data_IF_297081001807
#
_entry.id   IF_297081001807
#
_cell.length_a   1.000
_cell.length_b   1.000
_cell.length_c   1.000
_cell.angle_alpha   90.00
_cell.angle_beta   90.00
_cell.angle_gamma   90.00
#
_symmetry.space_group_name_H-M   'P 1'
#
loop_
_entity.id
_entity.type
_entity.pdbx_description
1 polymer ?
#
# COMPACT_ATOMS: atom_id res chain seq x y z
N UNK A 1 -13.26 -13.93 35.83
CA UNK A 1 -12.49 -14.37 34.79
C UNK A 1 -12.42 -15.70 34.59
N UNK A 2 -12.53 -16.36 33.42
CA UNK A 2 -12.07 -17.93 33.32
C UNK A 2 -10.87 -18.26 33.09
N UNK A 3 -9.72 -18.67 33.63
CA UNK A 3 -8.38 -19.02 33.83
C UNK A 3 -8.14 -19.07 32.30
N UNK A 4 -7.08 -18.61 31.71
CA UNK A 4 -6.92 -18.98 30.65
C UNK A 4 -5.97 -20.33 30.48
N UNK A 5 -5.38 -20.86 31.56
CA UNK A 5 -4.52 -22.64 31.77
C UNK A 5 -5.74 -23.48 30.65
N UNK A 6 -7.08 -23.46 30.64
CA UNK A 6 -7.50 -24.81 30.07
C UNK A 6 -7.43 -24.53 28.41
N UNK A 7 -7.59 -23.28 28.19
CA UNK A 7 -7.19 -23.03 26.61
C UNK A 7 -5.61 -23.67 25.82
N UNK A 8 -4.54 -23.52 26.73
CA UNK A 8 -3.37 -23.63 26.44
C UNK A 8 -3.16 -25.07 26.27
N UNK A 9 -3.95 -25.84 27.87
CA UNK A 9 -4.11 -27.25 28.18
C UNK A 9 -4.80 -28.09 26.81
N UNK A 10 -5.98 -27.37 26.59
CA UNK A 10 -6.50 -27.70 24.61
C UNK A 10 -5.76 -27.88 23.76
N UNK A 11 -4.98 -26.79 23.72
CA UNK A 11 -4.27 -26.52 22.14
C UNK A 11 -2.91 -27.21 22.30
N UNK A 12 -2.17 -27.61 23.52
CA UNK A 12 -0.95 -28.21 23.43
C UNK A 12 -1.39 -29.93 23.45
N UNK A 13 -3.04 -30.32 23.96
CA UNK A 13 -3.17 -31.81 23.78
C UNK A 13 -3.81 -31.68 22.00
N UNK A 14 -4.35 -30.93 21.20
CA UNK A 14 -4.37 -31.39 20.24
C UNK A 14 -3.52 -30.69 19.14
N UNK A 15 -2.27 -30.71 19.65
CA UNK A 15 -1.13 -30.24 18.99
C UNK A 15 -0.34 -31.32 18.95
N UNK A 16 -0.17 -32.10 20.18
CA UNK A 16 0.25 -33.12 20.21
C UNK A 16 -0.50 -34.23 19.51
N UNK A 17 -1.62 -34.27 19.36
CA UNK A 17 -2.29 -35.50 18.86
C UNK A 17 -2.16 -35.40 17.43
N UNK A 18 -2.18 -33.78 16.58
CA UNK A 18 -1.79 -33.52 15.37
C UNK A 18 -0.03 -34.17 14.77
N UNK A 19 0.85 -33.81 15.78
CA UNK A 19 1.79 -34.56 15.56
C UNK A 19 2.33 -35.75 15.56
N UNK A 20 1.09 -36.73 16.23
CA UNK A 20 1.56 -38.05 16.18
C UNK A 20 0.53 -38.73 15.15
N UNK A 21 -0.10 -37.56 14.17
CA UNK A 21 -0.41 -38.30 12.80
C UNK A 21 0.94 -37.79 11.58
N UNK A 22 1.74 -36.79 12.07
CA UNK A 22 2.62 -36.67 11.10
C UNK A 22 3.27 -37.89 10.48
N UNK A 23 4.16 -38.12 9.98
CA UNK A 23 5.00 -38.39 9.33
C UNK A 23 6.50 -38.39 9.95
N UNK A 24 6.96 -38.96 10.80
CA UNK A 24 8.30 -39.24 11.57
C UNK A 24 9.39 -38.19 10.39
N UNK A 25 9.95 -37.59 10.76
CA UNK A 25 11.17 -36.58 10.36
C UNK A 25 10.47 -35.62 9.09
N UNK A 26 9.39 -35.16 8.97
CA UNK A 26 8.55 -33.84 8.49
C UNK A 26 8.93 -32.63 9.24
N UNK A 27 9.21 -31.78 8.32
CA UNK A 27 9.81 -30.69 8.60
C UNK A 27 8.32 -30.06 9.34
N UNK A 28 7.15 -30.17 8.82
CA UNK A 28 6.50 -29.58 9.76
C UNK A 28 6.13 -30.80 10.96
N UNK A 29 6.05 -31.46 11.16
CA UNK A 29 6.77 -32.60 12.32
C UNK A 29 7.60 -31.33 13.33
N UNK A 30 8.71 -31.13 12.86
CA UNK A 30 9.51 -30.28 13.97
C UNK A 30 8.92 -29.14 14.22
N UNK A 31 7.92 -28.08 13.35
CA UNK A 31 7.68 -26.90 13.49
C UNK A 31 7.09 -27.01 14.64
N UNK A 32 6.00 -28.09 14.57
CA UNK A 32 4.83 -28.37 15.86
C UNK A 32 5.75 -28.58 16.87
N UNK A 33 6.61 -29.63 17.19
CA UNK A 33 7.09 -29.64 18.33
C UNK A 33 7.80 -28.68 18.81
N UNK A 34 8.43 -27.72 18.20
CA UNK A 34 9.12 -26.91 18.52
C UNK A 34 7.62 -25.75 19.26
N UNK A 35 6.65 -25.31 18.55
CA UNK A 35 5.74 -24.93 18.92
C UNK A 35 4.93 -25.33 20.72
N UNK A 36 5.20 -26.61 20.49
CA UNK A 36 4.53 -27.29 21.55
C UNK A 36 5.69 -27.07 22.69
N UNK A 37 6.90 -27.01 22.53
CA UNK A 37 7.90 -27.12 23.37
C UNK A 37 7.24 -25.74 24.07
N UNK A 38 7.58 -24.32 23.57
CA UNK A 38 7.17 -23.04 23.88
C UNK A 38 5.92 -23.01 24.28
N UNK A 39 5.19 -23.49 24.63
CA UNK A 39 3.54 -23.30 24.69
C UNK A 39 4.07 -24.76 26.32
N UNK A 40 4.31 -25.22 26.16
CA UNK A 40 4.55 -26.19 27.27
C UNK A 40 5.73 -25.33 28.66
N UNK A 41 6.77 -24.41 28.34
CA UNK A 41 8.02 -23.61 28.79
C UNK A 41 6.94 -22.66 29.02
N UNK A 42 5.65 -22.21 29.08
CA UNK A 42 5.07 -20.74 29.40
C UNK A 42 3.81 -21.06 30.24
N UNK A 43 3.38 -22.55 30.08
CA UNK A 43 2.54 -23.02 31.07
C UNK A 43 3.04 -23.72 32.33
N UNK A 44 4.24 -24.06 32.21
CA UNK A 44 5.19 -24.27 33.24
C UNK A 44 5.57 -23.02 34.35
N UNK A 45 5.65 -21.94 33.23
CA UNK A 45 6.24 -20.84 34.09
C UNK A 45 5.11 -20.18 34.55
N UNK A 46 3.54 -20.17 34.44
CA UNK A 46 2.55 -19.82 34.98
C UNK A 46 2.15 -20.58 36.25
N UNK A 47 2.56 -21.82 35.98
CA UNK A 47 2.50 -22.27 37.42
C UNK A 47 3.51 -22.18 38.49
N UNK A 48 4.37 -21.36 37.75
CA UNK A 48 5.55 -21.09 39.42
C UNK A 48 5.33 -19.70 39.83
N UNK A 49 4.77 -19.27 38.76
CA UNK A 49 4.27 -17.66 38.97
C UNK A 49 2.85 -18.09 40.52
N UNK A 50 1.65 -19.03 39.90
CA UNK A 50 0.76 -19.39 41.03
C UNK A 50 1.26 -19.84 42.25
N UNK A 51 2.70 -20.82 42.33
CA UNK A 51 3.29 -21.39 43.25
C UNK A 51 3.89 -20.30 44.56
N UNK A 52 4.42 -19.81 43.25
CA UNK A 52 5.13 -18.31 44.61
C UNK A 52 4.53 -17.16 44.61
N UNK A 53 3.30 -17.05 44.09
CA UNK A 53 1.97 -16.10 44.75
C UNK A 53 1.16 -17.26 45.56
N UNK A 54 0.22 -16.57 46.27
CA UNK A 54 -0.78 -17.29 46.66
C UNK A 54 -2.05 -17.45 45.92
N UNK A 55 -1.99 -19.10 45.80
CA UNK A 55 -2.82 -19.87 44.82
C UNK A 55 -4.09 -19.24 44.71
N UNK A 56 -4.78 -19.08 46.68
CA UNK A 56 -5.71 -19.03 46.51
C UNK A 56 -6.34 -17.37 46.36
N UNK A 57 -5.40 -16.82 45.94
CA UNK A 57 -5.55 -15.10 45.25
C UNK A 57 -6.19 -15.33 44.18
N UNK A 58 -5.96 -17.11 43.03
CA UNK A 58 -6.13 -17.04 41.13
C UNK A 58 -7.61 -18.05 41.89
N UNK A 59 -8.11 -18.08 42.87
CA UNK A 59 -9.25 -19.25 42.94
C UNK A 59 -8.62 -20.92 42.97
N UNK A 60 -7.23 -21.04 42.73
CA UNK A 60 -6.98 -22.59 42.53
C UNK A 60 -6.67 -23.00 43.39
N UNK A 61 -7.12 -24.60 43.60
CA UNK A 61 -7.24 -25.14 44.94
C UNK A 61 -5.83 -26.04 44.49
N UNK A 62 -5.14 -27.12 45.37
CA UNK A 62 -4.16 -27.66 45.51
C UNK A 62 -4.49 -28.95 44.99
N UNK A 63 -5.48 -29.33 44.19
CA UNK A 63 -5.93 -30.32 43.45
C UNK A 63 -5.71 -30.01 42.24
N UNK A 64 -6.43 -28.44 41.17
CA UNK A 64 -6.34 -28.35 40.61
C UNK A 64 -4.65 -27.80 40.19
N UNK A 65 -4.03 -27.32 40.95
CA UNK A 65 -2.46 -27.19 40.76
C UNK A 65 -1.80 -28.54 40.61
N UNK A 66 -2.27 -29.58 41.26
CA UNK A 66 -1.46 -30.94 41.39
C UNK A 66 -1.84 -31.44 39.52
N UNK A 67 -3.36 -31.30 39.52
CA UNK A 67 -3.59 -31.56 37.97
C UNK A 67 -2.47 -31.38 37.10
N UNK A 68 -2.28 -29.39 37.43
CA UNK A 68 -1.74 -28.99 36.72
C UNK A 68 -0.35 -29.30 35.94
N UNK A 69 0.24 -29.68 36.93
CA UNK A 69 1.63 -30.78 37.18
C UNK A 69 1.33 -31.70 36.62
N UNK A 70 0.64 -32.41 37.05
CA UNK A 70 0.58 -33.98 35.97
C UNK A 70 0.73 -33.58 34.71
N UNK A 71 -0.61 -32.21 34.37
CA UNK A 71 -0.51 -32.58 32.47
C UNK A 71 0.95 -32.06 31.74
N UNK A 72 1.66 -31.24 32.31
CA UNK A 72 3.09 -30.71 32.26
C UNK A 72 3.43 -31.71 31.92
N UNK A 73 4.04 -32.72 33.04
CA UNK A 73 4.75 -33.80 32.98
C UNK A 73 4.51 -35.05 32.22
N UNK A 74 2.84 -35.25 31.53
CA UNK A 74 2.54 -36.05 30.60
C UNK A 74 2.58 -35.36 28.85
N UNK A 75 2.83 -34.40 29.29
CA UNK A 75 2.82 -33.22 28.05
C UNK A 75 4.11 -33.40 27.77
N UNK A 76 5.01 -33.03 28.62
CA UNK A 76 7.03 -33.49 28.30
C UNK A 76 7.47 -34.20 28.10
N UNK A 77 6.76 -35.60 28.68
CA UNK A 77 6.97 -37.25 27.93
C UNK A 77 6.65 -37.65 26.70
N UNK A 78 5.34 -36.77 26.51
CA UNK A 78 4.69 -37.31 25.25
C UNK A 78 5.50 -36.53 23.69
N UNK A 79 6.22 -35.34 24.29
CA UNK A 79 7.00 -34.46 23.38
C UNK A 79 8.36 -34.92 23.19
N UNK A 80 8.86 -35.46 23.93
CA UNK A 80 10.12 -36.29 24.17
C UNK A 80 10.11 -37.57 23.43
N UNK A 81 9.22 -37.95 23.38
CA UNK A 81 9.29 -39.48 22.91
C UNK A 81 8.99 -39.28 21.29
N UNK A 82 7.98 -38.07 20.57
CA UNK A 82 8.05 -37.74 19.15
C UNK A 82 9.11 -36.93 18.41
N UNK A 83 9.73 -35.89 19.75
CA UNK A 83 11.19 -35.73 19.21
C UNK A 83 12.11 -36.79 19.12
N UNK A 84 12.42 -37.71 19.66
CA UNK A 84 13.40 -38.90 19.84
C UNK A 84 13.16 -39.83 18.31
N UNK A 85 11.49 -40.04 18.03
CA UNK A 85 11.08 -40.85 17.00
C UNK A 85 11.88 -39.67 15.48
N UNK A 86 11.77 -38.74 15.93
CA UNK A 86 12.17 -37.37 14.60
C UNK A 86 13.82 -37.46 14.47
N UNK A 87 14.18 -37.75 15.77
CA UNK A 87 15.49 -37.14 15.54
C UNK A 87 16.59 -38.99 15.04
N UNK A 88 15.79 -39.89 15.45
CA UNK A 88 15.84 -41.36 14.92
C UNK A 88 16.07 -41.14 13.55
N UNK A 89 14.58 -40.45 12.96
CA UNK A 89 14.28 -40.87 11.58
C UNK A 89 15.53 -39.80 10.57
N UNK A 90 15.57 -38.37 11.30
CA UNK A 90 16.86 -37.37 10.73
C UNK A 90 17.94 -38.14 10.39
N UNK A 91 18.84 -38.81 11.20
CA UNK A 91 19.71 -39.83 11.63
C UNK A 91 19.47 -40.90 10.27
N UNK A 92 18.62 -41.48 9.43
CA UNK A 92 18.86 -42.32 8.33
C UNK A 92 17.86 -41.41 7.04
N UNK A 93 17.87 -40.63 6.99
CA UNK A 93 17.94 -39.70 5.50
C UNK A 93 19.08 -40.44 4.71
N UNK A 94 18.28 -40.99 3.50
CA UNK A 94 19.49 -41.48 2.70
C UNK A 94 19.66 -40.52 1.61
N UNK A 95 21.43 -39.88 2.12
CA UNK A 95 21.93 -38.94 1.15
C UNK A 95 21.73 -38.14 -0.19
N UNK A 96 20.64 -39.31 -0.90
CA UNK A 96 20.15 -39.14 -1.85
C UNK A 96 19.29 -38.14 -1.98
N UNK A 97 18.15 -38.16 -0.81
CA UNK A 97 17.12 -37.54 -0.23
C UNK A 97 17.35 -36.24 -0.39
N UNK A 98 17.88 -35.97 0.94
CA UNK A 98 18.56 -34.41 1.07
C UNK A 98 19.18 -34.06 -0.54
N UNK A 99 20.15 -34.59 -1.23
CA UNK A 99 21.07 -33.66 -2.03
C UNK A 99 19.39 -33.74 -3.32
N UNK A 100 18.62 -34.57 -3.46
CA UNK A 100 17.60 -34.73 -4.35
C UNK A 100 16.50 -32.78 -3.80
N UNK A 101 16.10 -32.65 -2.69
CA UNK A 101 15.33 -31.66 -2.11
C UNK A 101 16.45 -30.13 -2.45
N UNK A 102 18.05 -30.40 -1.88
CA UNK A 102 18.82 -29.36 -1.95
C UNK A 102 18.29 -28.49 -3.50
N UNK A 103 18.61 -29.59 -4.53
CA UNK A 103 18.48 -29.76 -5.99
C UNK A 103 17.37 -28.93 -6.24
N UNK A 104 16.46 -29.65 -5.68
CA UNK A 104 14.56 -28.70 -6.23
C UNK A 104 15.30 -27.45 -5.70
N UNK A 105 15.57 -26.88 -4.74
CA UNK A 105 15.62 -25.69 -3.85
C UNK A 105 16.54 -25.10 -4.53
N UNK A 106 17.46 -25.19 -5.33
CA UNK A 106 18.45 -24.61 -6.16
C UNK A 106 17.62 -24.02 -7.49
N UNK A 107 16.89 -25.58 -8.09
CA UNK A 107 15.72 -25.22 -9.09
C UNK A 107 14.77 -23.68 -9.14
N UNK A 108 14.18 -23.98 -8.16
CA UNK A 108 13.38 -22.50 -7.68
C UNK A 108 14.06 -21.27 -7.16
N UNK A 109 14.97 -21.29 -6.56
CA UNK A 109 15.95 -19.78 -6.62
C UNK A 109 16.34 -20.00 -8.14
N UNK A 110 16.93 -20.49 -9.19
CA UNK A 110 17.23 -20.25 -10.30
C UNK A 110 15.90 -19.67 -11.20
N UNK A 111 15.05 -20.04 -10.84
CA UNK A 111 13.76 -19.50 -11.20
C UNK A 111 13.44 -17.75 -10.49
N UNK A 112 13.44 -18.10 -9.36
CA UNK A 112 13.16 -16.66 -8.84
C UNK A 112 14.35 -15.65 -9.72
N UNK A 113 15.46 -16.04 -9.48
CA UNK A 113 16.28 -14.71 -10.22
C UNK A 113 16.32 -14.50 -11.72
N UNK A 114 15.82 -15.29 -12.48
CA UNK A 114 15.11 -15.11 -13.87
C UNK A 114 13.59 -14.27 -13.74
N UNK A 115 12.86 -14.08 -11.89
CA UNK A 115 11.83 -13.00 -12.19
C UNK A 115 12.31 -11.73 -11.78
N UNK A 116 13.19 -11.97 -10.88
CA UNK A 116 14.14 -10.60 -10.27
C UNK A 116 14.49 -9.76 -11.54
N UNK A 117 15.40 -10.77 -12.74
CA UNK A 117 16.35 -9.98 -13.45
C UNK A 117 14.76 -9.30 -14.76
N UNK A 118 13.88 -10.43 -14.68
CA UNK A 118 12.83 -9.35 -15.40
C UNK A 118 11.95 -8.02 -14.83
N UNK A 119 11.77 -8.07 -13.75
CA UNK A 119 11.55 -6.36 -12.39
C UNK A 119 12.63 -5.99 -13.09
N UNK A 120 13.91 -6.56 -12.93
CA UNK A 120 15.44 -5.59 -13.36
C UNK A 120 15.00 -4.92 -14.57
N UNK A 121 14.55 -5.33 -15.58
CA UNK A 121 14.37 -5.34 -17.42
C UNK A 121 13.48 -3.63 -16.97
N UNK A 122 12.20 -4.48 -16.56
CA UNK A 122 11.31 -3.19 -16.41
C UNK A 122 11.28 -2.49 -15.46
N UNK A 123 11.86 -1.93 -14.26
CA UNK A 123 12.42 -1.00 -13.84
C UNK A 123 13.57 -0.26 -14.80
N UNK A 124 14.74 -0.90 -15.31
CA UNK A 124 15.43 -0.39 -16.14
C UNK A 124 14.27 0.92 -17.03
N UNK A 125 13.64 0.18 -17.99
CA UNK A 125 12.56 0.82 -18.90
C UNK A 125 12.03 1.86 -18.09
N UNK A 126 11.22 1.30 -17.20
CA UNK A 126 10.56 2.76 -16.59
C UNK A 126 11.56 4.03 -16.27
N UNK A 127 12.48 3.41 -15.47
CA UNK A 127 13.36 4.64 -15.53
C UNK A 127 13.98 5.30 -16.76
N UNK A 128 14.02 4.86 -17.46
CA UNK A 128 14.38 5.39 -19.06
C UNK A 128 13.61 6.27 -19.53
N UNK A 129 12.28 5.46 -19.30
CA UNK A 129 10.80 6.48 -19.69
C UNK A 129 10.38 7.81 -18.43
N UNK A 130 10.62 7.49 -17.31
CA UNK A 130 10.67 8.64 -16.41
C UNK A 130 11.43 9.40 -16.66
N UNK A 131 13.06 9.99 -17.49
CA UNK A 131 13.86 10.16 -17.47
C UNK A 131 13.84 11.65 -19.50
N UNK A 132 12.97 10.50 -20.11
CA UNK A 132 12.37 11.14 -21.44
C UNK A 132 11.23 12.12 -21.03
N UNK A 133 9.84 11.61 -20.14
CA UNK A 133 9.45 12.24 -19.25
C UNK A 133 9.61 13.57 -18.88
N UNK A 134 10.53 13.88 -18.17
CA UNK A 134 11.27 14.71 -17.28
C UNK A 134 12.12 15.95 -18.24
N UNK A 135 12.89 14.96 -19.27
CA UNK A 135 13.09 16.11 -20.56
C UNK A 135 11.44 16.87 -21.23
N UNK A 136 10.60 16.18 -21.90
CA UNK A 136 9.67 16.57 -22.63
C UNK A 136 9.01 17.03 -21.47
N UNK A 137 9.07 17.10 -20.36
CA UNK A 137 8.13 18.03 -19.88
C UNK A 137 8.99 19.38 -19.32
N UNK A 138 9.90 19.43 -19.42
CA UNK A 138 11.29 20.76 -19.04
C UNK A 138 11.20 21.39 -20.57
N UNK A 139 10.95 20.82 -21.65
CA UNK A 139 10.88 21.37 -22.98
C UNK A 139 9.43 22.18 -23.40
N UNK A 140 8.40 21.39 -22.64
CA UNK A 140 6.74 21.79 -22.16
C UNK A 140 6.73 23.06 -21.24
N UNK A 141 7.88 23.42 -20.29
CA UNK A 141 7.79 24.24 -19.64
C UNK A 141 8.50 25.75 -20.23
N UNK A 142 9.60 25.44 -20.84
CA UNK A 142 10.01 26.32 -22.12
C UNK A 142 9.19 26.46 -23.25
N UNK A 143 7.99 26.06 -24.02
CA UNK A 143 6.78 26.15 -24.33
C UNK A 143 6.11 27.26 -24.04
N UNK A 144 5.57 26.95 -22.58
CA UNK A 144 4.59 27.49 -22.05
C UNK A 144 5.17 28.93 -21.94
N UNK A 145 6.47 29.29 -21.35
CA UNK A 145 7.27 30.31 -21.66
C UNK A 145 6.95 31.29 -23.09
N UNK A 146 7.04 30.74 -24.25
CA UNK A 146 6.94 30.98 -25.29
C UNK A 146 5.34 31.53 -25.74
N UNK A 147 4.43 30.37 -25.21
CA UNK A 147 3.07 30.62 -25.20
C UNK A 147 2.60 32.08 -24.61
N UNK A 148 3.16 32.15 -23.02
CA UNK A 148 3.06 33.55 -22.02
C UNK A 148 3.75 35.21 -23.15
N UNK A 149 4.80 34.60 -23.78
CA UNK A 149 5.07 35.79 -24.74
C UNK A 149 4.67 35.83 -26.09
N UNK A 150 3.58 34.88 -26.41
CA UNK A 150 2.68 35.62 -27.49
C UNK A 150 1.31 35.75 -26.55
N UNK A 151 1.10 35.38 -25.66
CA UNK A 151 -0.21 36.14 -25.62
C UNK A 151 -0.24 36.92 -25.04
N UNK A 152 1.06 37.82 -24.33
CA UNK A 152 1.68 39.02 -24.25
C UNK A 152 1.12 39.91 -25.25
N UNK A 153 1.88 39.16 -27.06
CA UNK A 153 1.76 40.20 -27.61
C UNK A 153 0.58 40.47 -28.10
N UNK A 154 -0.35 39.24 -28.03
CA UNK A 154 -1.88 39.50 -28.70
C UNK A 154 -2.26 40.42 -27.86
N UNK A 155 -2.48 40.39 -26.29
CA UNK A 155 -2.99 41.29 -25.73
C UNK A 155 -2.65 42.53 -25.93
N UNK A 156 -1.08 42.87 -26.68
CA UNK A 156 -1.02 44.55 -27.21
C UNK A 156 -1.59 44.60 -28.52
N UNK A 157 -1.98 43.98 -29.34
CA UNK A 157 -2.52 43.50 -30.26
C UNK A 157 -3.50 44.33 -30.52
N UNK A 158 -4.20 43.64 -29.10
CA UNK A 158 -6.02 43.45 -29.12
C UNK A 158 -6.10 44.97 -28.51
N UNK A 159 -5.04 45.57 -27.62
CA UNK A 159 -5.23 46.63 -26.68
C UNK A 159 -4.90 48.05 -27.91
N UNK A 160 -4.09 47.78 -28.68
CA UNK A 160 -4.17 48.66 -30.17
C UNK A 160 -5.35 48.98 -30.74
N UNK A 161 -6.08 47.60 -31.12
CA UNK A 161 -7.04 47.07 -31.87
C UNK A 161 -8.43 48.23 -31.51
N UNK A 162 -8.55 48.26 -30.02
CA UNK A 162 -9.83 48.55 -29.24
C UNK A 162 -9.28 50.09 -29.57
N UNK A 163 -8.23 50.51 -29.37
CA UNK A 163 -7.84 52.15 -29.13
C UNK A 163 -8.23 52.84 -30.79
N UNK A 164 -8.27 51.94 -31.76
CA UNK A 164 -8.54 52.33 -32.90
C UNK A 164 -9.87 52.25 -33.28
N UNK A 165 -10.60 51.48 -32.41
CA UNK A 165 -12.10 50.91 -32.27
C UNK A 165 -12.50 52.62 -31.70
N UNK A 166 -12.39 52.75 -30.30
CA UNK A 166 -12.71 54.00 -29.66
C UNK A 166 -12.36 55.47 -30.60
N UNK A 167 -11.38 55.16 -31.39
CA UNK A 167 -11.24 56.36 -32.13
C UNK A 167 -12.23 56.43 -33.50
N UNK A 168 -12.25 56.09 -34.01
CA UNK A 168 -13.29 54.88 -35.46
C UNK A 168 -14.90 55.71 -34.39
N UNK A 169 -15.36 55.19 -32.97
CA UNK A 169 -16.55 55.17 -32.75
C UNK A 169 -16.43 57.15 -32.16
N UNK A 170 -15.76 57.80 -31.49
CA UNK A 170 -15.67 58.95 -31.11
C UNK A 170 -15.40 60.03 -32.44
N UNK A 171 -14.53 59.60 -33.88
CA UNK A 171 -14.61 60.62 -35.18
C UNK A 171 -16.19 60.17 -35.52
N UNK A 172 -17.11 59.25 -35.33
CA UNK A 172 -18.24 59.07 -36.08
C UNK A 172 -19.15 59.61 -35.54
N UNK A 173 -19.25 60.17 -33.96
CA UNK A 173 -20.27 60.59 -33.25
C UNK A 173 -19.95 62.00 -33.76
N UNK A 174 -18.79 62.80 -33.67
CA UNK A 174 -18.57 64.16 -33.60
C UNK A 174 -18.79 64.28 -34.93
N UNK A 175 -19.05 63.85 -35.79
CA UNK A 175 -19.38 64.23 -37.75
C UNK A 175 -20.86 63.80 -37.58
N UNK A 176 -21.97 63.01 -37.09
CA UNK A 176 -22.82 62.96 -37.13
C UNK A 176 -24.14 63.55 -36.35
N UNK A 177 -23.51 64.18 -34.90
CA UNK A 177 -24.02 65.02 -34.17
C UNK A 177 -23.68 66.27 -34.89
N UNK A 178 -23.04 66.88 -35.74
CA UNK A 178 -22.85 68.34 -35.74
C UNK A 178 -24.06 68.36 -37.65
N UNK A 179 -23.69 67.12 -38.10
CA UNK A 179 -24.35 67.65 -39.44
C UNK A 179 -25.87 67.33 -39.57
N UNK A 180 -26.01 66.39 -38.64
CA UNK A 180 -27.94 66.01 -38.48
C UNK A 180 -28.11 67.26 -37.58
N UNK A 181 -27.97 68.21 -36.56
CA UNK A 181 -28.53 69.03 -36.52
C UNK A 181 -29.03 70.46 -37.48
N UNK A 182 -27.71 70.59 -38.36
CA UNK A 182 -27.87 71.55 -39.21
C UNK A 182 -28.37 71.23 -40.91
N UNK A 183 -28.92 69.86 -40.83
CA UNK A 183 -29.66 68.78 -41.77
C UNK A 183 -31.12 69.20 -41.43
N UNK A 184 -31.21 69.01 -40.09
CA UNK A 184 -32.76 69.20 -39.62
C UNK A 184 -33.56 70.66 -39.29
N UNK A 185 -32.45 71.56 -39.01
CA UNK A 185 -32.35 72.95 -39.10
C UNK A 185 -33.43 73.23 -40.56
N UNK A 186 -32.28 73.27 -41.43
CA UNK A 186 -32.68 73.27 -42.92
C UNK A 186 -33.76 72.46 -43.00
N UNK A 187 -34.17 71.49 -43.20
CA UNK A 187 -35.56 70.67 -43.28
C UNK A 187 -36.43 71.61 -42.74
N UNK A 188 -36.66 72.25 -41.58
CA UNK A 188 -37.62 72.93 -40.86
C UNK A 188 -38.04 74.35 -41.27
N UNK A 189 -37.02 74.68 -41.65
CA UNK A 189 -36.88 76.12 -42.87
C UNK A 189 -37.53 76.25 -44.10
N UNK A 190 -37.52 75.06 -44.83
CA UNK A 190 -38.27 74.60 -45.68
C UNK A 190 -39.37 74.47 -45.55
N UNK A 191 -39.24 73.77 -44.66
CA UNK A 191 -41.58 73.19 -44.31
C UNK A 191 -41.71 74.39 -43.89
N UNK A 192 -41.26 75.17 -43.04
CA UNK A 192 -41.81 76.73 -42.76
C UNK A 192 -41.76 77.82 -44.22
N UNK A 193 -41.19 77.58 -45.01
CA UNK A 193 -41.22 78.74 -45.80
C UNK A 193 -42.45 77.85 -47.13
N UNK A 194 -42.56 76.20 -47.15
CA UNK A 194 -44.22 75.99 -47.68
C UNK A 194 -45.19 76.38 -46.88
N UNK A 195 -44.79 76.07 -46.04
CA UNK A 195 -46.15 76.48 -45.29
C UNK A 195 -46.59 78.35 -45.10
N UNK A 196 -46.10 78.74 -45.19
CA UNK A 196 -46.07 80.46 -45.05
C UNK A 196 -46.33 80.92 -46.95
N UNK A 197 -45.97 80.56 -47.67
CA UNK A 197 -46.20 80.51 -49.17
C UNK A 197 -47.53 79.78 -50.15
#
# INVERSE_FOLDING_TARGET
MRDPYHEYASEITHALQRAGKLPAGSSELGSILAGIRSDIADVRQAIRIVEQSDPSRFGIDATELENRRKFLRESERALEEMEDTTRYHDGELPSSTLAWEKEQQQQLLATQDSALNQIGSSLHVLRSQAALIGQETNEQVGMLGELDAHVDSTQNHLNAAISRMDRLVARTDARLGGWCFWLVALLLVILLIVVII
#
